data_IF_403952888962
#
_entry.id   IF_403952888962
#
_cell.length_a   1.000
_cell.length_b   1.000
_cell.length_c   1.000
_cell.angle_alpha   90.00
_cell.angle_beta   90.00
_cell.angle_gamma   90.00
#
_symmetry.space_group_name_H-M   'P 1'
#
loop_
_entity.id
_entity.type
_entity.pdbx_description
1 polymer ?
#
# COMPACT_ATOMS: atom_id res chain seq x y z
N UNK A 1 64.67 35.63 44.19
CA UNK A 1 64.89 34.34 43.95
C UNK A 1 63.97 33.55 43.26
N UNK A 2 65.02 32.77 42.56
CA UNK A 2 64.48 32.24 41.00
C UNK A 2 63.19 30.84 41.10
N UNK A 3 62.21 30.53 40.79
CA UNK A 3 61.25 29.26 40.46
C UNK A 3 61.23 29.48 39.01
N UNK A 4 62.47 28.41 37.87
CA UNK A 4 61.59 27.90 36.98
C UNK A 4 60.28 27.00 36.89
N UNK A 5 59.34 26.43 36.09
CA UNK A 5 58.64 26.33 35.95
C UNK A 5 59.00 25.52 34.49
N UNK A 6 59.34 24.28 34.41
CA UNK A 6 59.11 23.06 33.30
C UNK A 6 57.99 22.68 32.95
N UNK A 7 57.59 22.84 31.28
CA UNK A 7 56.77 22.69 30.69
C UNK A 7 57.06 21.01 30.01
N UNK A 8 56.46 20.19 30.23
CA UNK A 8 56.35 18.89 29.89
C UNK A 8 55.02 18.75 28.52
N UNK A 9 55.56 18.61 27.29
CA UNK A 9 54.17 18.79 26.43
C UNK A 9 54.33 17.24 26.16
N UNK A 10 53.11 16.09 26.70
CA UNK A 10 53.24 14.41 26.13
C UNK A 10 52.33 14.68 25.17
N UNK A 11 53.37 14.53 23.81
CA UNK A 11 52.09 14.14 22.55
C UNK A 11 51.50 12.64 23.01
N UNK A 12 49.90 13.09 23.02
CA UNK A 12 49.58 11.27 22.73
C UNK A 12 48.87 11.74 21.42
N UNK A 13 49.71 10.68 20.57
CA UNK A 13 49.23 10.55 18.99
C UNK A 13 48.43 9.54 19.46
N UNK A 14 46.94 9.86 19.16
CA UNK A 14 45.49 8.58 18.72
C UNK A 14 45.72 8.01 17.34
N UNK A 15 46.08 7.11 17.47
CA UNK A 15 45.19 6.39 15.63
C UNK A 15 44.11 5.72 15.79
N UNK A 16 42.89 6.90 15.23
CA UNK A 16 41.68 5.80 15.17
C UNK A 16 41.74 5.18 13.80
N UNK A 17 42.00 3.61 13.89
CA UNK A 17 41.74 2.88 13.26
C UNK A 17 40.03 2.78 12.53
N UNK A 18 40.40 3.94 11.68
CA UNK A 18 38.63 3.48 10.85
C UNK A 18 38.28 2.13 10.23
N UNK A 19 38.00 1.72 10.83
CA UNK A 19 37.36 0.58 9.79
C UNK A 19 35.62 0.39 9.21
N UNK A 20 36.56 1.15 7.86
CA UNK A 20 34.95 1.13 6.86
C UNK A 20 34.31 -0.10 6.58
N UNK A 21 33.49 -0.77 7.54
CA UNK A 21 32.20 -1.91 7.32
C UNK A 21 31.68 -1.16 6.29
N UNK A 22 31.96 -1.14 5.08
CA UNK A 22 31.26 -1.14 3.89
C UNK A 22 29.89 -1.90 3.98
N UNK A 23 28.66 -1.03 4.23
CA UNK A 23 27.48 -1.74 4.46
C UNK A 23 26.84 -2.35 3.02
N UNK A 24 26.75 -3.49 3.08
CA UNK A 24 26.23 -4.21 1.78
C UNK A 24 25.12 -3.84 1.40
N UNK A 25 25.23 -3.27 0.22
CA UNK A 25 23.66 -2.66 -0.41
C UNK A 25 22.92 -3.47 -0.29
N UNK A 26 21.66 -2.93 0.26
CA UNK A 26 20.34 -3.92 0.19
C UNK A 26 19.98 -4.49 -0.96
N UNK A 27 19.94 -5.57 -1.24
CA UNK A 27 19.55 -6.34 -2.40
C UNK A 27 18.20 -5.65 -2.86
N UNK A 28 18.02 -4.60 -3.89
CA UNK A 28 16.62 -4.82 -4.45
C UNK A 28 16.39 -5.97 -4.96
N UNK A 29 15.10 -6.75 -3.98
CA UNK A 29 14.39 -7.52 -5.17
C UNK A 29 13.19 -7.04 -6.27
N UNK A 30 13.51 -7.14 -7.39
CA UNK A 30 12.55 -6.89 -8.01
C UNK A 30 11.05 -6.86 -8.72
N UNK A 31 10.26 -6.07 -7.79
CA UNK A 31 9.15 -5.85 -7.68
C UNK A 31 8.62 -7.16 -8.75
N UNK A 32 7.67 -8.39 -8.17
CA UNK A 32 6.88 -9.10 -9.72
C UNK A 32 6.12 -8.45 -10.56
N UNK A 33 7.03 -8.80 -12.06
CA UNK A 33 6.33 -8.23 -13.00
C UNK A 33 5.30 -9.33 -13.51
N UNK A 34 3.90 -8.30 -13.20
CA UNK A 34 3.01 -9.01 -13.81
C UNK A 34 2.85 -9.09 -15.37
N UNK A 35 2.22 -10.61 -16.08
CA UNK A 35 2.36 -10.80 -16.78
C UNK A 35 1.67 -10.02 -17.96
N UNK A 36 1.71 -10.01 -19.43
CA UNK A 36 1.21 -8.83 -20.28
C UNK A 36 -0.66 -8.78 -20.53
N UNK A 37 -0.87 -10.11 -19.95
CA UNK A 37 -2.60 -10.37 -20.33
C UNK A 37 -2.74 -9.61 -19.09
N UNK A 38 -2.28 -8.83 -18.11
CA UNK A 38 -2.87 -8.32 -17.03
C UNK A 38 -2.25 -6.78 -16.71
N UNK A 39 -1.75 -5.92 -18.11
CA UNK A 39 -1.47 -4.99 -17.90
C UNK A 39 -1.86 -3.83 -19.11
N UNK A 40 -3.41 -4.63 -19.79
CA UNK A 40 -3.99 -3.86 -20.39
C UNK A 40 -4.39 -5.25 -21.79
N UNK A 41 -5.53 -5.51 -22.65
CA UNK A 41 -5.70 -6.24 -23.74
C UNK A 41 -5.11 -6.39 -24.71
N UNK A 42 -4.04 -6.62 -25.61
CA UNK A 42 -5.02 -7.60 -26.15
C UNK A 42 -3.62 -8.40 -26.90
N UNK A 43 -3.72 -10.01 -27.11
CA UNK A 43 -2.79 -10.99 -27.50
C UNK A 43 -1.55 -11.41 -27.06
N UNK A 44 -1.66 -12.42 -26.39
CA UNK A 44 -0.28 -13.61 -26.66
C UNK A 44 1.33 -13.77 -26.20
N UNK A 45 1.14 -14.50 -25.10
CA UNK A 45 2.90 -15.22 -25.08
C UNK A 45 4.64 -14.86 -24.79
N UNK A 46 5.36 -15.00 -24.62
CA UNK A 46 5.30 -16.00 -23.59
C UNK A 46 6.12 -16.31 -22.02
N UNK A 47 5.79 -17.51 -21.60
CA UNK A 47 6.45 -17.75 -20.49
C UNK A 47 8.03 -17.86 -20.24
N UNK A 48 8.45 -16.63 -19.36
CA UNK A 48 9.20 -16.84 -18.65
C UNK A 48 9.38 -15.38 -17.85
N UNK A 49 8.43 -14.73 -17.49
CA UNK A 49 8.36 -13.51 -16.40
C UNK A 49 8.97 -14.25 -15.33
N UNK A 50 9.63 -13.54 -14.37
CA UNK A 50 9.50 -14.37 -12.73
C UNK A 50 7.94 -14.20 -12.20
N UNK A 51 7.40 -15.25 -11.60
CA UNK A 51 6.09 -15.97 -11.32
C UNK A 51 5.82 -14.72 -10.50
N UNK A 52 5.03 -14.33 -11.31
CA UNK A 52 3.64 -13.72 -9.63
C UNK A 52 3.28 -14.50 -9.76
N UNK A 53 3.07 -14.38 -7.87
CA UNK A 53 1.78 -15.94 -7.34
C UNK A 53 0.53 -15.26 -7.32
N UNK A 54 0.07 -15.21 -8.44
CA UNK A 54 -1.42 -14.65 -8.32
C UNK A 54 -2.33 -15.46 -7.86
N UNK A 55 -3.15 -14.44 -6.91
CA UNK A 55 -4.31 -14.91 -6.20
C UNK A 55 -5.33 -15.44 -6.98
N UNK A 56 -6.16 -16.66 -6.19
CA UNK A 56 -7.16 -17.16 -7.16
C UNK A 56 -8.51 -16.56 -7.35
N UNK A 57 -8.61 -16.51 -8.53
CA UNK A 57 -10.17 -15.17 -8.96
C UNK A 57 -11.42 -16.01 -8.66
N UNK A 58 -12.34 -14.82 -7.99
CA UNK A 58 -13.64 -15.59 -7.77
C UNK A 58 -14.44 -15.29 -9.29
N UNK A 59 -15.01 -16.38 -9.94
CA UNK A 59 -15.69 -16.10 -11.58
C UNK A 59 -16.64 -15.32 -11.17
N UNK A 60 -17.35 -15.02 -10.19
CA UNK A 60 -19.03 -15.15 -10.06
C UNK A 60 -18.63 -12.88 -9.47
N UNK A 61 -17.51 -12.65 -9.45
CA UNK A 61 -17.52 -11.54 -9.02
C UNK A 61 -16.18 -10.45 -9.18
N UNK A 62 -16.73 -9.64 -10.55
CA UNK A 62 -16.00 -8.16 -11.19
C UNK A 62 -16.07 -7.14 -10.35
N UNK A 63 -15.29 -6.66 -9.51
CA UNK A 63 -15.01 -5.65 -9.24
C UNK A 63 -14.32 -4.91 -9.77
N UNK A 64 -14.59 -3.87 -10.95
CA UNK A 64 -13.72 -2.88 -11.27
C UNK A 64 -13.17 -1.65 -10.70
N UNK A 65 -12.29 -0.98 -12.06
CA UNK A 65 -11.71 0.30 -11.39
C UNK A 65 -11.58 0.97 -12.61
N UNK A 66 -12.21 2.20 -12.20
CA UNK A 66 -11.73 3.51 -13.21
C UNK A 66 -10.84 4.16 -12.55
N UNK A 67 -10.26 5.17 -13.09
CA UNK A 67 -9.22 6.36 -12.79
C UNK A 67 -9.16 7.03 -13.58
N UNK A 68 -9.16 8.60 -13.30
CA UNK A 68 -8.85 9.71 -13.54
C UNK A 68 -7.20 10.20 -13.03
N UNK A 69 -7.04 10.84 -13.43
CA UNK A 69 -5.24 10.96 -12.66
C UNK A 69 -5.40 13.02 -13.39
N UNK A 70 -4.93 13.48 -12.22
CA UNK A 70 -4.68 14.67 -12.13
C UNK A 70 -3.08 14.97 -11.69
N UNK A 71 -2.32 15.91 -12.26
CA UNK A 71 -0.73 16.14 -11.94
C UNK A 71 -0.07 15.02 -11.40
N UNK A 72 -0.02 14.04 -12.48
CA UNK A 72 0.81 13.01 -12.49
C UNK A 72 1.67 13.14 -13.87
N UNK A 73 2.87 13.12 -13.27
CA UNK A 73 3.79 12.76 -15.08
C UNK A 73 3.51 11.60 -15.25
N UNK A 74 4.10 11.10 -16.63
CA UNK A 74 4.01 10.00 -17.46
C UNK A 74 4.89 8.55 -16.59
N UNK A 75 5.42 8.99 -15.84
CA UNK A 75 6.36 7.80 -14.89
C UNK A 75 5.53 7.18 -13.59
N UNK A 76 4.81 8.40 -13.13
CA UNK A 76 3.99 8.28 -11.79
C UNK A 76 2.59 7.88 -12.32
N UNK A 77 1.97 7.82 -13.25
CA UNK A 77 0.78 7.61 -14.37
C UNK A 77 1.19 5.92 -14.20
N UNK A 78 2.03 5.72 -14.86
CA UNK A 78 3.14 4.15 -15.34
C UNK A 78 2.92 3.31 -13.76
N UNK A 79 3.36 4.14 -12.74
CA UNK A 79 3.49 3.42 -11.69
C UNK A 79 1.46 3.23 -10.70
N UNK A 80 1.14 4.25 -10.98
CA UNK A 80 -0.05 4.51 -10.20
C UNK A 80 -0.83 3.08 -11.14
N UNK A 81 -0.83 3.18 -12.00
CA UNK A 81 -1.86 1.97 -12.85
C UNK A 81 -1.42 1.08 -12.86
N UNK A 82 0.31 0.47 -12.83
CA UNK A 82 0.78 -0.80 -12.05
C UNK A 82 0.37 -1.31 -10.52
N UNK A 83 -0.08 -0.04 -9.87
CA UNK A 83 -0.18 -0.53 -8.01
C UNK A 83 -2.12 -0.97 -8.49
N UNK A 84 -3.04 -0.28 -9.30
CA UNK A 84 -4.75 -0.45 -9.76
C UNK A 84 -4.35 -1.69 -10.30
N UNK A 85 -3.83 -2.21 -11.48
CA UNK A 85 -3.42 -3.67 -11.72
C UNK A 85 -3.70 -4.80 -11.03
N UNK A 86 -2.79 -4.47 -9.74
CA UNK A 86 -2.52 -5.36 -8.53
C UNK A 86 -3.35 -5.34 -7.73
N UNK A 87 -3.91 -4.10 -7.28
CA UNK A 87 -5.69 -3.95 -6.65
C UNK A 87 -6.48 -5.02 -7.26
N UNK A 88 -6.69 -4.17 -8.57
CA UNK A 88 -7.87 -5.70 -9.53
C UNK A 88 -7.81 -6.72 -9.19
N UNK A 89 -6.62 -7.26 -9.16
CA UNK A 89 -5.89 -9.07 -9.05
C UNK A 89 -6.37 -8.92 -7.38
N UNK A 90 -5.96 -8.42 -6.65
CA UNK A 90 -6.27 -9.23 -5.37
C UNK A 90 -7.72 -8.87 -4.85
N UNK A 91 -8.77 -7.68 -4.69
CA UNK A 91 -9.68 -7.12 -4.71
C UNK A 91 -11.05 -8.55 -5.09
N UNK A 92 -10.73 -9.04 -5.91
CA UNK A 92 -11.68 -10.06 -6.91
C UNK A 92 -11.00 -11.51 -6.88
N UNK A 93 -10.35 -11.96 -5.46
CA UNK A 93 -9.63 -12.96 -4.89
C UNK A 93 -10.36 -13.29 -4.22
N UNK A 94 -10.32 -15.05 -4.15
CA UNK A 94 -10.43 -15.47 -2.93
C UNK A 94 -9.86 -15.75 -1.37
N UNK A 95 -8.75 -15.36 -1.06
CA UNK A 95 -7.79 -14.70 -0.73
C UNK A 95 -8.37 -13.52 -0.02
N UNK A 96 -8.43 -12.68 -0.87
CA UNK A 96 -9.08 -11.19 0.12
C UNK A 96 -10.46 -11.63 0.48
N UNK A 97 -11.33 -12.45 0.18
CA UNK A 97 -12.84 -12.50 1.00
C UNK A 97 -12.26 -13.13 2.19
N UNK A 98 -11.52 -14.19 1.81
CA UNK A 98 -11.10 -14.98 2.92
C UNK A 98 -10.78 -13.71 3.99
N UNK A 99 -9.58 -13.37 4.09
CA UNK A 99 -9.31 -11.90 4.85
C UNK A 99 -9.71 -11.06 5.50
N UNK A 100 -10.78 -11.03 4.64
CA UNK A 100 -12.14 -9.84 4.86
C UNK A 100 -12.93 -10.47 6.46
N UNK A 101 -13.48 -11.54 5.48
CA UNK A 101 -14.49 -12.60 6.72
C UNK A 101 -13.71 -13.05 7.90
N UNK A 102 -12.92 -13.32 7.71
CA UNK A 102 -11.60 -13.53 8.70
C UNK A 102 -10.78 -12.76 9.75
N UNK A 103 -11.48 -11.13 9.50
CA UNK A 103 -10.94 -10.42 10.17
C UNK A 103 -10.88 -9.96 11.54
N UNK A 104 -10.26 -9.81 12.68
CA UNK A 104 -10.32 -10.07 13.80
C UNK A 104 -9.70 -8.79 14.56
N UNK A 105 -10.39 -8.30 15.52
CA UNK A 105 -9.83 -7.32 16.84
C UNK A 105 -10.43 -7.96 18.21
N UNK A 106 -9.79 -8.20 19.10
CA UNK A 106 -10.17 -8.54 20.82
C UNK A 106 -10.42 -9.44 20.23
N UNK A 107 -10.04 -10.36 19.29
CA UNK A 107 -10.70 -12.12 19.24
C UNK A 107 -11.83 -12.34 18.65
N UNK A 108 -12.90 -11.24 18.48
CA UNK A 108 -14.09 -11.35 17.87
C UNK A 108 -13.98 -10.88 16.14
N UNK A 109 -14.37 -11.47 15.24
CA UNK A 109 -14.54 -11.21 13.70
C UNK A 109 -15.19 -9.91 13.47
N UNK A 110 -14.74 -8.98 13.39
CA UNK A 110 -15.18 -7.33 13.62
C UNK A 110 -14.31 -6.38 12.74
N UNK A 111 -14.38 -5.71 12.41
CA UNK A 111 -13.75 -4.54 12.09
C UNK A 111 -13.96 -3.24 12.64
N UNK A 112 -13.14 -2.40 13.59
CA UNK A 112 -13.55 -1.32 14.20
C UNK A 112 -14.20 -0.28 13.28
N UNK A 113 -15.06 0.59 13.74
CA UNK A 113 -15.57 1.49 13.34
C UNK A 113 -16.27 0.94 11.98
N UNK A 114 -17.01 -0.35 11.87
CA UNK A 114 -18.13 -1.07 11.01
C UNK A 114 -19.24 -0.31 10.53
N UNK A 115 -19.36 0.79 11.29
CA UNK A 115 -20.73 1.20 11.36
C UNK A 115 -21.90 0.24 11.68
N UNK A 116 -21.54 -0.90 12.62
CA UNK A 116 -22.43 -2.07 12.69
C UNK A 116 -22.94 -3.15 12.05
N UNK A 117 -21.90 -2.92 10.74
CA UNK A 117 -21.99 -3.95 9.93
C UNK A 117 -21.06 -5.50 10.16
N UNK A 118 -21.39 -6.30 9.80
CA UNK A 118 -20.21 -7.75 10.26
C UNK A 118 -19.56 -8.14 8.48
N UNK A 119 -18.41 -8.51 8.83
CA UNK A 119 -17.78 -8.59 8.00
C UNK A 119 -18.10 -8.91 6.68
N UNK A 120 -19.02 -10.15 6.33
CA UNK A 120 -19.46 -10.39 5.57
C UNK A 120 -20.70 -9.07 4.91
N UNK A 121 -21.34 -8.35 5.59
CA UNK A 121 -21.86 -7.06 5.06
C UNK A 121 -20.90 -5.90 4.71
N UNK A 122 -19.66 -5.88 5.53
CA UNK A 122 -18.66 -5.23 4.79
C UNK A 122 -18.30 -5.26 3.48
N UNK A 123 -18.06 -6.76 3.34
CA UNK A 123 -17.32 -7.59 2.08
C UNK A 123 -18.14 -7.16 0.60
N UNK A 124 -19.59 -7.38 1.20
CA UNK A 124 -20.74 -7.29 0.28
C UNK A 124 -20.57 -5.59 -0.26
N UNK A 125 -20.39 -4.42 0.43
CA UNK A 125 -20.72 -3.40 0.45
C UNK A 125 -19.31 -3.03 -0.46
N UNK A 126 -17.96 -3.58 -0.21
CA UNK A 126 -17.19 -3.32 -1.14
C UNK A 126 -17.62 -3.68 -2.16
N UNK A 127 -18.37 -4.81 -2.61
CA UNK A 127 -18.20 -5.95 -3.50
C UNK A 127 -19.55 -4.40 -5.14
N UNK A 128 -20.45 -4.02 -4.11
CA UNK A 128 -21.32 -3.10 -4.61
C UNK A 128 -20.38 -1.95 -5.45
N UNK A 129 -19.69 -1.96 -4.68
CA UNK A 129 -18.90 -0.70 -5.67
C UNK A 129 -19.80 0.80 -5.55
N UNK A 130 -20.71 1.05 -4.31
CA UNK A 130 -21.70 1.94 -3.83
C UNK A 130 -21.14 3.19 -3.00
N UNK A 131 -20.37 4.06 -3.98
CA UNK A 131 -20.22 5.45 -3.32
C UNK A 131 -21.24 6.42 -3.30
N UNK A 132 -20.98 7.14 -1.70
CA UNK A 132 -22.00 7.95 -0.72
C UNK A 132 -22.38 9.04 -2.20
N UNK A 133 -21.38 9.53 -2.95
CA UNK A 133 -21.86 10.91 -3.60
C UNK A 133 -22.61 10.24 -4.97
N UNK A 134 -22.04 9.02 -5.42
CA UNK A 134 -22.37 8.34 -6.84
C UNK A 134 -23.93 7.59 -6.65
N UNK A 135 -24.13 6.87 -5.47
CA UNK A 135 -25.36 6.27 -5.18
C UNK A 135 -25.60 5.30 -6.22
N UNK A 136 -24.54 5.03 -7.13
CA UNK A 136 -25.10 3.91 -8.19
C UNK A 136 -24.26 2.44 -7.58
N UNK A 137 -25.26 1.79 -8.20
CA UNK A 137 -24.46 0.26 -7.74
C UNK A 137 -24.36 -0.28 -9.72
N UNK A 138 -23.10 -0.12 -9.52
CA UNK A 138 -22.22 -0.65 -10.70
C UNK A 138 -20.94 -1.41 -10.06
N UNK A 139 -20.66 -1.96 -9.40
CA UNK A 139 -19.40 -2.64 -8.84
C UNK A 139 -18.06 -2.31 -9.22
N UNK A 140 -17.93 -1.03 -9.31
CA UNK A 140 -16.66 -0.16 -9.90
C UNK A 140 -16.31 0.66 -8.34
N UNK A 141 -14.65 1.09 -8.39
CA UNK A 141 -13.90 1.27 -7.54
C UNK A 141 -13.98 2.64 -8.42
N UNK A 142 -14.50 3.59 -8.22
CA UNK A 142 -14.49 5.42 -8.54
C UNK A 142 -13.08 5.85 -8.47
N UNK A 143 -11.87 5.98 -9.03
CA UNK A 143 -10.65 6.70 -8.58
C UNK A 143 -10.40 8.31 -8.80
N UNK A 144 -10.75 9.69 -8.68
CA UNK A 144 -10.66 10.83 -9.06
C UNK A 144 -8.66 10.83 -8.64
N UNK A 145 -7.73 11.01 -9.06
CA UNK A 145 -6.61 10.89 -7.91
C UNK A 145 -5.78 11.99 -8.39
N UNK A 146 -5.35 12.96 -7.57
CA UNK A 146 -4.38 14.28 -7.80
C UNK A 146 -3.45 13.93 -7.28
N UNK A 147 -1.70 14.25 -7.45
CA UNK A 147 -1.08 14.39 -7.03
C UNK A 147 -1.19 15.57 -5.82
N UNK A 148 -0.52 15.77 -4.67
CA UNK A 148 0.19 17.18 -4.13
C UNK A 148 1.47 16.95 -3.54
N UNK A 149 2.11 18.08 -2.91
CA UNK A 149 2.99 18.26 -1.94
C UNK A 149 3.19 18.51 -0.52
N UNK A 150 3.33 18.33 0.68
CA UNK A 150 3.69 18.46 1.50
C UNK A 150 4.72 17.56 2.56
N UNK A 151 5.46 18.33 3.39
CA UNK A 151 6.43 17.62 4.12
C UNK A 151 5.95 17.66 5.36
N UNK A 152 5.34 16.58 5.83
CA UNK A 152 4.10 16.31 6.67
C UNK A 152 4.13 14.55 6.51
N UNK A 153 3.32 14.12 7.50
CA UNK A 153 3.01 12.93 7.94
C UNK A 153 1.84 12.33 6.77
N UNK A 154 1.10 13.14 6.68
CA UNK A 154 0.11 12.72 5.65
C UNK A 154 -0.13 11.98 4.08
N UNK A 155 -0.04 10.45 4.20
CA UNK A 155 -0.20 10.16 2.89
C UNK A 155 -1.11 10.14 1.91
N UNK A 156 -2.13 10.42 2.44
CA UNK A 156 -3.14 10.53 1.23
C UNK A 156 -4.14 10.95 2.30
N UNK A 157 -5.08 11.87 1.74
CA UNK A 157 -7.01 11.93 2.11
C UNK A 157 -7.65 12.15 1.41
N UNK A 158 -9.01 12.46 1.77
CA UNK A 158 -10.17 12.53 1.28
C UNK A 158 -10.82 13.52 1.95
N UNK A 159 -12.33 14.11 0.91
CA UNK A 159 -13.30 14.87 1.81
C UNK A 159 -14.84 14.25 1.67
N UNK A 160 -15.52 13.87 2.56
CA UNK A 160 -16.49 13.53 2.13
C UNK A 160 -17.92 13.88 1.13
N UNK A 161 -17.41 15.54 0.60
CA UNK A 161 -18.28 15.89 -0.34
C UNK A 161 -17.20 16.31 -1.51
N UNK A 162 -16.37 15.56 -2.14
CA UNK A 162 -16.09 15.21 -3.56
C UNK A 162 -15.38 14.07 -3.56
N UNK A 163 -15.10 13.36 -5.06
CA UNK A 163 -15.02 12.36 -5.44
C UNK A 163 -13.41 12.26 -5.13
N UNK A 164 -12.77 13.17 -5.16
CA UNK A 164 -11.33 13.59 -5.24
C UNK A 164 -10.37 12.91 -4.32
N UNK A 165 -9.49 12.24 -4.88
CA UNK A 165 -8.56 11.54 -3.63
C UNK A 165 -7.03 12.42 -3.60
N UNK A 166 -6.39 13.09 -2.70
CA UNK A 166 -5.20 13.49 -2.65
C UNK A 166 -4.10 12.64 -2.46
N UNK A 167 -3.20 12.37 -2.65
CA UNK A 167 -1.95 11.26 -2.80
C UNK A 167 -0.35 12.78 -2.79
N UNK A 168 -0.17 12.30 -1.31
CA UNK A 168 1.25 13.32 -1.24
C UNK A 168 2.58 12.64 -1.70
N UNK A 169 2.67 13.11 -2.53
CA UNK A 169 4.00 12.90 -4.09
C UNK A 169 5.27 12.35 -3.34
N UNK A 170 5.90 12.82 -1.66
CA UNK A 170 6.95 12.55 -0.92
C UNK A 170 6.86 11.32 -0.53
N UNK A 171 5.48 10.35 -0.51
CA UNK A 171 5.23 9.23 0.21
C UNK A 171 4.90 8.15 -1.29
N UNK A 172 4.48 8.91 -1.86
CA UNK A 172 3.74 7.92 -3.47
C UNK A 172 5.43 8.15 -4.16
N UNK A 173 6.33 8.86 -4.57
CA UNK A 173 7.59 8.32 -4.65
C UNK A 173 8.06 7.24 -4.55
N UNK A 174 8.50 7.10 -2.91
CA UNK A 174 9.25 6.09 -2.79
C UNK A 174 8.18 4.74 -1.73
N UNK A 175 7.09 5.39 -2.02
CA UNK A 175 6.18 4.01 -1.45
C UNK A 175 6.33 2.53 -2.65
N UNK A 176 6.77 1.74 -2.58
CA UNK A 176 5.59 0.26 -3.40
C UNK A 176 4.36 0.54 -4.05
N UNK A 177 4.35 -0.55 -5.23
CA UNK A 177 2.98 -0.60 -5.26
C UNK A 177 2.33 -1.24 -4.69
N UNK A 178 2.30 -2.05 -3.33
CA UNK A 178 1.58 -2.70 -2.50
C UNK A 178 1.10 -1.39 -1.59
N UNK A 179 2.11 -0.42 -0.98
CA UNK A 179 1.50 0.74 -0.38
C UNK A 179 0.85 2.23 -1.41
N UNK A 180 1.08 1.81 -2.59
CA UNK A 180 0.26 2.95 -3.28
C UNK A 180 -1.21 2.52 -3.60
N UNK A 181 -1.64 0.98 -3.50
CA UNK A 181 -2.63 0.19 -3.58
C UNK A 181 -3.51 0.33 -2.27
N UNK A 182 -2.52 0.22 -1.63
CA UNK A 182 -3.29 0.16 0.20
C UNK A 182 -4.21 1.37 0.27
N UNK A 183 -2.96 2.51 -0.08
CA UNK A 183 -3.83 3.84 0.29
C UNK A 183 -4.72 4.44 -0.77
N UNK A 184 -4.88 3.63 -1.67
CA UNK A 184 -5.91 3.90 -2.99
C UNK A 184 -7.40 3.22 -2.28
N UNK A 185 -7.12 2.36 -1.78
CA UNK A 185 -7.99 1.72 -0.97
C UNK A 185 -8.87 2.00 0.33
N UNK A 186 -7.74 2.92 1.17
CA UNK A 186 -7.94 3.17 2.34
C UNK A 186 -8.69 4.73 1.95
N UNK A 187 -8.15 5.33 1.27
CA UNK A 187 -9.38 6.89 0.93
C UNK A 187 -10.53 6.17 -0.01
N UNK A 188 -10.55 5.73 -1.07
CA UNK A 188 -11.88 5.32 -1.21
C UNK A 188 -12.86 4.25 -0.65
N UNK A 189 -12.39 3.78 0.83
CA UNK A 189 -13.29 3.10 1.62
C UNK A 189 -14.21 4.32 2.61
N UNK A 190 -13.33 5.32 2.46
CA UNK A 190 -14.10 6.53 2.78
C UNK A 190 -15.04 6.84 1.91
N UNK A 191 -14.99 6.42 0.46
CA UNK A 191 -15.87 7.06 -0.25
C UNK A 191 -16.98 6.20 -0.01
N UNK A 192 -17.47 4.85 -0.07
CA UNK A 192 -18.22 4.13 0.29
C UNK A 192 -18.83 4.69 1.73
N UNK A 193 -18.23 5.63 2.85
CA UNK A 193 -18.90 5.56 4.08
C UNK A 193 -17.97 5.04 5.21
N UNK A 194 -17.15 4.69 5.40
CA UNK A 194 -16.78 4.18 6.45
C UNK A 194 -15.22 5.32 6.63
N UNK A 195 -15.63 5.38 8.43
CA UNK A 195 -14.58 6.01 8.87
C UNK A 195 -13.54 5.65 9.78
N UNK A 196 -12.62 6.07 10.53
CA UNK A 196 -11.69 5.96 11.57
C UNK A 196 -11.56 6.96 12.54
N UNK A 197 -10.57 6.34 13.87
CA UNK A 197 -10.66 8.14 14.72
C UNK A 197 -9.33 8.76 13.86
N UNK A 198 -9.62 9.60 14.35
CA UNK A 198 -9.19 10.31 13.78
C UNK A 198 -7.38 10.70 14.44
N UNK A 199 -7.56 10.40 15.59
CA UNK A 199 -6.14 10.38 16.73
C UNK A 199 -5.50 8.73 16.21
N UNK A 200 -4.06 8.76 16.10
CA UNK A 200 -3.53 7.63 16.59
C UNK A 200 -3.78 6.52 17.77
N UNK A 201 -5.11 6.27 17.49
CA UNK A 201 -5.29 5.12 18.57
C UNK A 201 -4.60 3.37 17.89
N UNK A 202 -4.82 3.00 19.08
CA UNK A 202 -4.34 1.29 18.72
C UNK A 202 -5.77 0.51 18.35
N UNK A 203 -6.75 1.21 18.31
CA UNK A 203 -7.82 0.93 17.40
C UNK A 203 -7.67 1.02 16.05
N UNK A 204 -7.48 2.24 15.39
CA UNK A 204 -7.25 2.61 14.49
C UNK A 204 -6.83 1.78 13.25
N UNK A 205 -5.46 0.82 13.58
CA UNK A 205 -5.13 -0.06 12.62
C UNK A 205 -6.46 -1.09 12.20
N UNK A 206 -7.50 -1.41 13.36
CA UNK A 206 -8.48 -2.18 12.87
C UNK A 206 -9.55 -1.26 12.37
N UNK A 207 -9.42 -0.74 12.04
CA UNK A 207 -10.47 0.46 11.41
C UNK A 207 -11.19 -0.73 9.86
N UNK A 208 -11.78 -0.24 9.06
CA UNK A 208 -12.34 -1.26 7.74
C UNK A 208 -11.43 -0.24 6.97
N UNK A 209 -11.28 1.04 6.87
CA UNK A 209 -9.95 1.69 5.53
C UNK A 209 -8.72 1.09 6.07
N UNK A 210 -8.26 1.41 7.44
CA UNK A 210 -6.93 0.56 7.83
C UNK A 210 -6.71 -0.73 7.41
N UNK A 211 -7.54 -1.80 8.04
CA UNK A 211 -8.21 -2.67 8.22
C UNK A 211 -7.53 -3.55 6.12
N UNK A 212 -8.62 -3.11 5.75
CA UNK A 212 -8.67 -3.52 4.39
C UNK A 212 -7.41 -3.22 3.52
N UNK A 213 -7.08 -1.85 3.51
CA UNK A 213 -5.72 -1.55 2.66
C UNK A 213 -4.85 -2.42 3.11
N UNK A 214 -4.63 -2.59 5.04
CA UNK A 214 -3.89 -3.53 5.19
C UNK A 214 -4.06 -5.00 4.82
N UNK A 215 -4.97 -5.36 4.43
CA UNK A 215 -4.64 -6.87 3.70
C UNK A 215 -4.42 -6.73 2.12
N UNK A 216 -4.93 -5.73 1.69
CA UNK A 216 -4.68 -5.12 0.33
C UNK A 216 -3.22 -5.25 0.26
N UNK A 217 -2.13 -4.57 1.04
CA UNK A 217 -0.97 -4.41 0.91
C UNK A 217 -0.30 -5.74 0.94
N UNK A 218 -0.92 -6.59 2.43
CA UNK A 218 -0.20 -7.97 2.48
C UNK A 218 -0.57 -8.68 1.03
N UNK A 219 -1.39 -8.89 0.33
CA UNK A 219 -1.54 -9.63 -0.27
C UNK A 219 -0.63 -9.63 -2.08
N UNK A 220 -0.50 -8.30 -1.89
CA UNK A 220 0.17 -7.61 -3.10
C UNK A 220 1.96 -8.17 -2.99
N UNK A 221 2.08 -7.65 -1.67
CA UNK A 221 3.81 -7.80 -1.44
C UNK A 221 3.18 -9.89 -1.66
N UNK A 222 2.80 -10.99 -1.22
CA UNK A 222 2.86 -12.07 -0.86
C UNK A 222 2.99 -12.56 -2.56
N UNK A 223 2.68 -11.86 -3.86
CA UNK A 223 2.14 -11.94 -5.03
C UNK A 223 3.97 -11.86 -5.52
N UNK A 224 4.80 -11.38 -4.55
CA UNK A 224 6.40 -11.49 -5.40
C UNK A 224 7.32 -12.66 -4.80
N UNK A 225 7.57 -13.25 -4.91
CA UNK A 225 8.80 -14.53 -4.81
C UNK A 225 9.48 -14.09 -3.48
N UNK A 226 9.40 -14.32 -2.78
CA UNK A 226 10.77 -13.95 -1.75
C UNK A 226 11.60 -15.64 -2.75
N UNK A 227 12.88 -15.08 -2.49
CA UNK A 227 13.96 -15.71 -2.94
C UNK A 227 14.04 -16.67 -1.24
N UNK A 228 13.38 -17.59 -0.63
CA UNK A 228 13.88 -18.31 -0.08
C UNK A 228 15.34 -18.26 0.05
N UNK A 229 16.19 -18.19 0.44
CA UNK A 229 18.30 -18.09 0.65
C UNK A 229 18.13 -19.69 1.14
N UNK A 230 18.25 -20.64 0.41
CA UNK A 230 18.61 -22.33 0.83
C UNK A 230 19.80 -21.73 1.63
N UNK A 231 19.27 -22.08 2.56
CA UNK A 231 20.60 -22.59 3.96
C UNK A 231 21.47 -23.72 3.25
N UNK A 232 22.10 -23.54 2.77
CA UNK A 232 23.37 -24.51 2.40
C UNK A 232 23.86 -24.88 3.90
#
# INVERSE_FOLDING_TARGET
>A
MSHQLILSAQLLCFLFIVSCNQATPPIVVDECQLPEQYRVSENLIPLDAKNCLIPLQIEATHLETSILLQDFSREQEEKIQAAIARLKLVINSKEFKKRVLNFQYENMYVFVDNQGLSNEEIYEKIREGVEVLNNEFDQEIDLDATLYYSSNSTVGYTYPNTHRIWINNKFFATNSLSKVAANLMHEWLHKIGFGHDKQRTMRRAYSVPYGIGGIVRDLIEEMTPTLVESRL
#
